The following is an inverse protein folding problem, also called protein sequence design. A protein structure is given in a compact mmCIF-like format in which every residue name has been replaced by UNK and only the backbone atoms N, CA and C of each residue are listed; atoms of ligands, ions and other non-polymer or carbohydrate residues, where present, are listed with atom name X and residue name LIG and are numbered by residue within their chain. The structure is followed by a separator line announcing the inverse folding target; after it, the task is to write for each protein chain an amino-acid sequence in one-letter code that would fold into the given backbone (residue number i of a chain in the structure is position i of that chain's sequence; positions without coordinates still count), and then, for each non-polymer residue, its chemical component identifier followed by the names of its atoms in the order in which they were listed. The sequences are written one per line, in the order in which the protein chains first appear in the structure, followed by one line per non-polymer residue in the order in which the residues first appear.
data_IF_688019607404
#
_entry.id   IF_688019607404
#
_cell.length_a   1.000
_cell.length_b   1.000
_cell.length_c   1.000
_cell.angle_alpha   90.00
_cell.angle_beta   90.00
_cell.angle_gamma   90.00
#
_symmetry.space_group_name_H-M   'P 1'
#
loop_
_entity.id
_entity.type
_entity.pdbx_description
1 polymer ?
#
# COMPACT_ATOMS: atom_id res chain seq x y z
N UNK A 1 -11.63 -11.81 4.78
CA UNK A 1 -10.61 -11.37 5.97
C UNK A 1 -11.09 -9.97 6.25
N UNK A 2 -11.95 -9.65 7.52
CA UNK A 2 -12.49 -8.65 7.79
C UNK A 2 -11.30 -7.09 8.06
N UNK A 3 -11.54 -6.35 7.33
CA UNK A 3 -10.70 -5.28 7.23
C UNK A 3 -10.05 -4.37 8.06
N UNK A 4 -9.00 -4.71 8.47
CA UNK A 4 -8.60 -3.34 10.06
C UNK A 4 -8.07 -1.86 9.32
N UNK A 5 -9.32 -1.25 9.60
CA UNK A 5 -8.60 0.55 9.43
C UNK A 5 -7.82 0.64 9.69
N UNK A 6 -6.75 -0.03 10.47
CA UNK A 6 -5.43 0.96 11.11
C UNK A 6 -4.48 0.58 9.96
N UNK A 7 -4.88 -0.58 9.25
CA UNK A 7 -3.90 -1.43 8.17
C UNK A 7 -4.17 -0.77 6.89
N UNK A 8 -5.05 -0.24 6.75
CA UNK A 8 -5.85 -0.13 5.47
C UNK A 8 -4.93 1.67 5.20
N UNK A 9 -5.25 2.13 6.32
CA UNK A 9 -4.80 3.83 7.10
C UNK A 9 -2.97 3.70 6.78
N UNK A 10 -2.74 2.67 7.37
CA UNK A 10 -1.25 2.54 7.51
C UNK A 10 -0.51 2.14 6.12
N UNK A 11 -1.34 1.09 5.18
CA UNK A 11 -0.48 0.98 3.50
C UNK A 11 -1.09 2.16 2.84
N UNK A 12 -1.97 2.76 3.15
CA UNK A 12 -2.14 4.16 1.92
C UNK A 12 -1.47 5.44 2.54
N UNK A 13 -1.11 5.51 3.61
CA UNK A 13 -0.78 6.73 3.78
C UNK A 13 1.08 6.88 4.09
N UNK A 14 1.76 5.85 4.35
CA UNK A 14 3.19 5.56 4.43
C UNK A 14 3.20 5.43 2.78
N UNK A 15 2.39 4.91 2.01
CA UNK A 15 2.81 4.75 0.54
C UNK A 15 2.74 5.64 0.01
N UNK A 16 1.74 6.57 0.32
CA UNK A 16 1.94 7.57 -0.42
C UNK A 16 2.89 8.99 -0.12
N UNK A 17 3.77 9.02 1.17
CA UNK A 17 4.65 9.57 1.42
C UNK A 17 5.89 9.01 1.26
N UNK A 18 6.06 7.76 1.40
CA UNK A 18 7.16 7.35 0.66
C UNK A 18 7.46 7.46 -0.98
N UNK A 19 6.32 7.49 -1.66
CA UNK A 19 6.47 7.65 -2.59
C UNK A 19 6.59 8.72 -3.20
N UNK A 20 6.06 9.95 -2.42
CA UNK A 20 6.33 11.59 -2.19
C UNK A 20 7.58 11.60 -1.99
N UNK A 21 8.16 11.47 -0.86
CA UNK A 21 9.86 11.32 -0.82
C UNK A 21 10.53 10.49 -1.73
N UNK A 22 10.38 9.56 -2.48
CA UNK A 22 11.43 9.12 -3.60
C UNK A 22 11.49 10.50 -4.52
N UNK A 23 10.39 10.92 -4.98
CA UNK A 23 10.51 11.98 -6.14
C UNK A 23 11.16 12.89 -5.55
N UNK A 24 11.06 13.64 -4.41
CA UNK A 24 11.81 14.35 -3.32
C UNK A 24 13.31 14.28 -3.76
N UNK A 25 14.24 13.41 -2.71
CA UNK A 25 14.79 12.96 -2.83
C UNK A 25 15.66 12.64 -4.36
N UNK A 26 15.06 12.41 -5.36
CA UNK A 26 15.79 12.65 -6.79
C UNK A 26 15.87 13.92 -7.16
N UNK A 27 15.33 15.47 -6.18
CA UNK A 27 15.28 16.54 -6.93
C UNK A 27 14.17 16.83 -7.77
N UNK A 28 13.13 16.03 -8.30
CA UNK A 28 11.64 16.75 -8.90
C UNK A 28 11.53 17.67 -8.30
N UNK A 29 11.22 17.78 -6.73
CA UNK A 29 10.61 18.93 -6.07
C UNK A 29 11.80 19.96 -5.61
N UNK A 30 12.54 21.06 -6.41
CA UNK A 30 13.56 22.05 -6.39
C UNK A 30 12.84 22.37 -4.64
N UNK A 31 13.48 22.45 -3.70
CA UNK A 31 13.64 23.12 -2.55
C UNK A 31 13.85 24.37 -2.60
N UNK A 32 13.99 25.89 -2.61
CA UNK A 32 14.37 26.48 -2.98
C UNK A 32 14.62 27.74 -1.51
N UNK A 33 13.72 27.75 -0.45
CA UNK A 33 13.37 28.34 0.45
C UNK A 33 13.28 27.15 1.68
N UNK A 34 13.63 27.68 2.86
CA UNK A 34 13.53 27.10 4.49
C UNK A 34 12.04 26.43 4.44
N UNK A 35 11.48 27.84 4.03
CA UNK A 35 9.68 27.52 4.48
C UNK A 35 9.40 25.80 3.61
N UNK A 36 9.72 26.43 2.51
CA UNK A 36 9.23 25.42 1.55
C UNK A 36 9.91 23.59 1.85
N UNK A 37 11.28 23.67 2.43
CA UNK A 37 11.82 22.54 3.00
C UNK A 37 11.47 22.12 4.19
N UNK A 38 10.83 22.98 5.31
CA UNK A 38 10.16 22.30 6.51
C UNK A 38 8.65 21.89 6.39
N UNK A 39 7.95 23.03 5.41
CA UNK A 39 6.54 22.72 4.69
C UNK A 39 6.64 21.12 4.22
N UNK A 40 7.25 21.25 3.15
CA UNK A 40 6.99 19.69 2.47
C UNK A 40 7.88 18.80 3.42
N UNK A 41 8.59 18.64 4.38
CA UNK A 41 9.41 18.00 5.01
C UNK A 41 8.46 17.24 6.04
N UNK A 42 7.73 18.64 6.46
CA UNK A 42 6.81 17.83 7.59
C UNK A 42 5.63 17.21 6.96
N UNK A 43 5.52 17.69 5.76
CA UNK A 43 3.75 16.47 5.37
C UNK A 43 4.18 15.56 4.87
N UNK A 44 5.95 15.52 4.16
CA UNK A 44 6.17 13.87 3.79
C UNK A 44 6.42 13.24 4.89
N UNK A 45 6.97 13.48 5.96
CA UNK A 45 7.16 12.85 7.47
C UNK A 45 6.27 12.49 8.42
N UNK A 46 5.00 13.27 8.18
CA UNK A 46 4.18 13.45 8.81
C UNK A 46 3.30 12.06 7.85
N UNK A 47 3.13 11.80 6.85
CA UNK A 47 2.13 11.00 5.51
C UNK A 47 2.97 9.48 6.44
N UNK A 48 4.28 9.54 6.58
CA UNK A 48 4.49 8.47 6.82
C UNK A 48 4.86 7.78 8.00
N UNK A 49 4.64 8.60 9.16
CA UNK A 49 4.82 8.77 10.50
C UNK A 49 3.36 8.21 11.09
N UNK A 50 2.20 9.08 10.53
CA UNK A 50 0.85 8.71 10.47
C UNK A 50 0.43 7.67 10.01
N UNK A 51 0.99 7.02 9.01
CA UNK A 51 0.73 6.00 8.63
C UNK A 51 1.44 4.21 9.71
N UNK A 52 2.54 4.29 9.47
CA UNK A 52 3.41 3.55 10.69
C UNK A 52 2.93 3.70 12.00
N UNK A 53 2.89 4.84 12.76
CA UNK A 53 1.74 4.38 14.20
C UNK A 53 0.27 4.45 13.73
N UNK A 54 -0.17 4.46 13.03
CA UNK A 54 -1.75 3.89 12.44
C UNK A 54 -1.45 2.19 12.70
N UNK A 55 0.06 1.40 12.37
CA UNK A 55 -0.10 0.02 11.81
C UNK A 55 0.03 -0.76 13.74
N UNK A 56 0.33 0.55 14.37
CA UNK A 56 0.23 -0.27 15.99
C UNK A 56 -0.82 -0.11 16.75
N UNK A 57 -2.22 0.31 15.88
CA UNK A 57 -3.65 0.44 16.92
C UNK A 57 -4.22 -0.98 16.54
N UNK A 58 -3.78 -1.90 16.14
CA UNK A 58 -4.25 -3.63 15.83
C UNK A 58 -3.36 -4.09 16.48
N UNK A 59 -2.30 -4.19 16.88
CA UNK A 59 -1.44 -4.93 18.08
C UNK A 59 -2.37 -5.11 19.48
N UNK A 60 -2.20 -6.61 19.70
CA UNK A 60 -2.92 -6.48 21.25
C UNK A 60 -2.45 -5.85 22.47
N UNK A 61 -0.86 -6.09 22.18
CA UNK A 61 0.05 -5.49 23.15
C UNK A 61 1.06 -4.42 22.51
N UNK A 62 1.08 -3.39 22.49
CA UNK A 62 1.56 -2.20 21.37
C UNK A 62 2.75 -1.66 22.33
N UNK A 63 2.98 -1.76 23.35
CA UNK A 63 4.02 -1.81 24.04
C UNK A 63 5.23 -2.48 23.58
N UNK A 64 5.17 -3.87 23.18
CA UNK A 64 5.83 -4.71 22.83
C UNK A 64 6.43 -4.39 21.71
N UNK A 65 5.54 -3.68 20.36
CA UNK A 65 5.91 -3.07 19.37
C UNK A 65 7.44 -3.57 18.70
N UNK A 66 8.21 -2.89 19.82
CA UNK A 66 9.82 -2.61 19.70
C UNK A 66 10.82 -4.50 19.44
N UNK A 67 9.58 -5.29 19.98
CA UNK A 67 10.17 -6.76 19.99
C UNK A 67 10.02 -7.15 18.20
N UNK A 68 8.98 -6.70 17.80
CA UNK A 68 8.90 -6.84 16.04
C UNK A 68 10.32 -6.96 15.57
N UNK A 69 11.37 -5.82 15.28
CA UNK A 69 12.55 -5.52 15.30
C UNK A 69 13.46 -6.15 15.05
N UNK A 70 13.35 -6.76 16.12
CA UNK A 70 14.27 -8.38 16.63
C UNK A 70 14.42 -9.47 15.84
N UNK A 71 13.57 -9.71 14.80
CA UNK A 71 13.05 -10.60 13.72
C UNK A 71 13.19 -10.21 12.29
N UNK A 72 14.29 -9.64 12.20
CA UNK A 72 14.63 -8.43 10.81
C UNK A 72 15.09 -9.65 9.94
N UNK A 73 15.60 -10.69 10.45
CA UNK A 73 16.63 -12.42 9.46
C UNK A 73 15.23 -13.32 8.68
N UNK A 74 14.31 -12.93 9.43
CA UNK A 74 13.24 -13.94 9.34
C UNK A 74 11.75 -13.08 8.55
N UNK A 75 11.70 -12.12 9.02
CA UNK A 75 10.08 -11.68 9.47
C UNK A 75 10.54 -10.25 8.55
N UNK A 76 9.10 -10.42 7.56
CA UNK A 76 9.35 -9.28 6.55
C UNK A 76 8.55 -8.04 7.19
N UNK A 77 7.52 -8.22 8.15
CA UNK A 77 7.07 -7.53 9.24
C UNK A 77 7.92 -6.62 10.37
N UNK A 78 9.14 -7.44 10.55
CA UNK A 78 10.24 -6.79 10.78
C UNK A 78 11.44 -5.85 10.36
N UNK A 79 11.65 -6.54 9.22
CA UNK A 79 12.59 -5.52 7.99
C UNK A 79 12.05 -4.56 7.85
N UNK A 80 10.25 -4.66 7.20
CA UNK A 80 9.70 -3.54 7.29
C UNK A 80 9.75 -2.42 8.47
N UNK A 81 9.53 -2.39 9.76
CA UNK A 81 10.28 -1.51 10.68
C UNK A 81 11.54 -1.32 10.76
N UNK A 82 12.09 -2.80 10.42
CA UNK A 82 14.02 -1.74 10.31
C UNK A 82 13.94 -0.40 9.06
N UNK A 83 13.58 -0.92 8.02
CA UNK A 83 13.60 -0.18 7.02
C UNK A 83 13.17 1.35 7.01
N UNK A 84 11.70 1.70 7.47
CA UNK A 84 10.85 2.34 8.22
C UNK A 84 11.47 3.55 8.90
N UNK A 85 12.18 2.83 10.50
CA UNK A 85 13.62 3.84 11.18
C UNK A 85 14.46 3.97 10.71
N UNK A 86 15.30 3.80 9.63
CA UNK A 86 16.55 3.93 9.08
C UNK A 86 16.12 4.75 7.80
N UNK A 87 14.78 5.13 6.74
CA UNK A 87 14.23 5.67 5.82
C UNK A 87 14.04 6.91 7.01
N UNK A 88 13.03 6.79 7.66
CA UNK A 88 12.58 7.98 8.91
C UNK A 88 13.67 8.78 9.36
N UNK A 89 14.86 8.29 9.80
CA UNK A 89 15.86 9.08 10.31
C UNK A 89 16.69 9.73 8.93
N UNK A 90 17.20 8.78 7.96
CA UNK A 90 17.59 9.39 6.68
C UNK A 90 16.75 10.58 5.83
N UNK A 91 15.87 10.96 6.05
CA UNK A 91 14.66 11.56 5.50
C UNK A 91 14.58 12.92 6.29
N UNK A 92 14.74 13.01 7.92
CA UNK A 92 14.84 13.95 8.81
C UNK A 92 15.94 14.53 8.66
N UNK A 93 17.75 13.67 8.40
CA UNK A 93 18.83 13.73 7.86
C UNK A 93 18.71 14.85 6.81
N UNK A 94 18.06 14.43 5.70
CA UNK A 94 18.39 14.70 4.40
C UNK A 94 17.53 16.34 4.34
N UNK A 95 16.33 16.60 4.92
CA UNK A 95 15.82 17.98 4.83
C UNK A 95 16.29 19.01 5.97
N UNK A 96 17.02 18.22 7.41
CA UNK A 96 18.22 19.00 8.01
C UNK A 96 18.67 19.64 7.06
N UNK A 97 19.63 18.68 6.53
CA UNK A 97 20.90 19.34 5.45
C UNK A 97 20.37 20.29 4.09
N UNK A 98 18.84 20.03 3.98
CA UNK A 98 18.45 21.08 2.99
C UNK A 98 17.77 22.44 3.61
N UNK A 99 17.64 22.41 4.88
CA UNK A 99 17.43 23.62 5.94
C UNK A 99 18.62 24.74 6.03
N UNK A 100 19.05 23.52 6.44
CA UNK A 100 21.45 24.30 6.25
C UNK A 100 22.01 24.65 5.14
N UNK A 101 21.29 24.35 4.06
CA UNK A 101 22.23 24.86 2.75
C UNK A 101 22.86 23.68 2.07
N UNK A 102 23.14 22.54 2.90
CA UNK A 102 23.91 21.75 2.78
C UNK A 102 23.63 20.82 1.67
N UNK A 103 24.69 20.40 0.81
CA UNK A 103 24.47 19.51 -0.38
C UNK A 103 24.55 18.26 -0.05
N UNK A 104 23.53 17.20 -0.22
CA UNK A 104 23.51 16.32 0.02
C UNK A 104 23.81 15.35 -1.60
N UNK A 105 24.96 14.56 -1.30
CA UNK A 105 25.54 14.00 -2.12
C UNK A 105 24.51 13.14 -3.09
N UNK A 106 24.61 12.88 -4.67
CA UNK A 106 24.07 11.89 -5.33
C UNK A 106 23.81 10.50 -5.22
N UNK A 107 24.94 9.80 -4.43
CA UNK A 107 24.72 9.15 -3.62
C UNK A 107 24.28 8.49 -2.61
N UNK A 108 24.21 9.49 -2.30
CA UNK A 108 23.04 9.42 -0.64
C UNK A 108 21.80 9.23 -0.99
N UNK A 109 21.37 10.51 -2.25
CA UNK A 109 20.03 10.66 -2.41
C UNK A 109 19.40 9.17 -3.03
N UNK A 110 20.53 8.47 -3.62
CA UNK A 110 20.47 7.17 -4.38
C UNK A 110 19.86 5.84 -3.51
N UNK A 111 20.93 6.05 -2.91
CA UNK A 111 20.96 5.43 -1.39
C UNK A 111 19.87 5.05 -0.55
N UNK A 112 18.81 6.63 -0.51
CA UNK A 112 17.45 6.40 0.24
C UNK A 112 16.48 6.72 -0.69
N UNK A 113 16.39 6.87 -1.80
CA UNK A 113 15.60 6.46 -2.67
C UNK A 113 15.68 4.68 -2.91
N UNK A 114 16.73 3.86 -3.02
CA UNK A 114 16.52 2.36 -2.73
C UNK A 114 15.97 2.08 -1.59
N UNK A 115 16.56 2.52 -0.19
CA UNK A 115 15.85 2.40 0.51
C UNK A 115 14.27 2.55 1.20
N UNK A 116 14.11 3.90 0.86
CA UNK A 116 12.15 4.33 0.46
C UNK A 116 12.00 2.63 -0.31
N UNK A 117 12.18 2.56 -1.23
CA UNK A 117 11.28 1.36 -2.52
C UNK A 117 11.28 0.24 -1.55
N UNK A 118 12.67 -0.10 -1.04
CA UNK A 118 13.01 -0.98 -0.51
C UNK A 118 11.96 -1.34 0.93
N UNK A 119 11.46 -0.37 1.62
CA UNK A 119 10.40 -0.31 2.43
C UNK A 119 8.89 -0.74 1.81
N UNK A 120 9.33 0.18 0.67
CA UNK A 120 7.38 -0.11 0.30
C UNK A 120 7.43 -1.87 -0.24
N UNK A 121 8.23 -2.34 -0.91
CA UNK A 121 8.31 -3.45 -1.00
C UNK A 121 8.67 -4.58 -0.02
N UNK A 122 9.32 -4.59 1.19
CA UNK A 122 9.27 -5.01 2.57
C UNK A 122 7.63 -5.05 3.19
N UNK A 123 6.72 -4.06 3.18
CA UNK A 123 5.39 -4.18 3.14
C UNK A 123 4.82 -4.90 2.54
N UNK A 124 5.00 -4.81 1.18
CA UNK A 124 4.21 -5.58 0.31
C UNK A 124 4.28 -7.18 0.87
N UNK A 125 5.54 -7.21 1.06
CA UNK A 125 5.79 -8.77 0.61
C UNK A 125 5.41 -9.50 2.41
N UNK A 126 5.01 -8.87 3.36
CA UNK A 126 4.02 -9.44 4.73
C UNK A 126 2.96 -10.41 4.35
N UNK A 127 2.50 -9.76 2.92
CA UNK A 127 1.06 -10.48 2.20
C UNK A 127 1.84 -11.61 1.02
N UNK A 128 2.47 -10.48 0.03
CA UNK A 128 3.19 -11.55 -0.74
C UNK A 128 3.60 -12.87 -0.45
N UNK A 129 4.29 -13.28 0.61
CA UNK A 129 5.21 -14.08 1.76
C UNK A 129 3.74 -15.12 1.98
N UNK A 130 2.60 -14.04 2.11
CA UNK A 130 1.55 -15.87 3.00
C UNK A 130 0.89 -16.52 2.07
N UNK A 131 1.06 -17.62 1.72
CA UNK A 131 1.11 -19.03 0.99
C UNK A 131 -0.52 -19.51 1.19
N UNK A 132 -0.73 -19.18 2.74
CA UNK A 132 -2.16 -19.46 3.33
C UNK A 132 -2.89 -18.32 2.40
N UNK A 133 -2.85 -17.56 2.45
CA UNK A 133 -4.14 -16.34 1.10
C UNK A 133 -3.69 -16.62 0.08
N UNK A 134 -4.35 -17.17 -1.06
CA UNK A 134 -3.63 -17.22 -2.17
C UNK A 134 -3.86 -16.34 -2.98
N UNK A 135 -4.55 -15.10 -3.13
CA UNK A 135 -4.89 -14.24 -3.77
C UNK A 135 -3.77 -13.18 -3.15
N UNK A 136 -3.10 -13.15 -1.97
CA UNK A 136 -2.06 -11.93 -1.95
C UNK A 136 -0.80 -12.81 -2.28
N UNK A 137 -0.34 -14.04 -2.41
CA UNK A 137 0.75 -14.71 -2.63
C UNK A 137 0.73 -15.01 -4.32
N UNK A 138 1.42 -14.09 -5.06
CA UNK A 138 1.05 -13.77 -6.10
C UNK A 138 2.12 -12.27 -6.93
N UNK A 139 2.47 -12.83 -7.36
CA UNK A 139 3.96 -11.85 -7.98
C UNK A 139 3.75 -10.38 -8.29
N UNK A 140 2.36 -9.86 -8.96
CA UNK A 140 1.64 -8.76 -9.08
C UNK A 140 1.63 -8.01 -8.21
N UNK A 141 1.29 -8.45 -6.39
CA UNK A 141 1.32 -8.19 -5.17
C UNK A 141 2.21 -6.41 -4.67
N UNK A 142 3.64 -7.19 -4.86
CA UNK A 142 4.52 -5.89 -4.77
C UNK A 142 4.80 -5.35 -5.77
N UNK A 143 4.55 -5.63 -7.19
CA UNK A 143 4.44 -4.90 -8.15
C UNK A 143 3.62 -3.27 -8.26
N UNK A 144 1.95 -4.19 -7.27
CA UNK A 144 1.35 -2.97 -7.41
C UNK A 144 0.97 -2.16 -6.07
N UNK A 145 2.26 -2.74 -5.14
CA UNK A 145 2.19 -1.44 -4.19
C UNK A 145 3.65 -0.50 -4.61
N UNK A 146 4.60 -1.12 -5.13
CA UNK A 146 5.57 -0.11 -5.83
C UNK A 146 5.20 0.97 -6.60
N UNK A 147 4.48 0.51 -7.87
CA UNK A 147 3.40 1.04 -8.74
C UNK A 147 2.46 2.42 -8.24
N UNK A 148 1.71 1.63 -7.24
CA UNK A 148 0.67 3.24 -6.66
C UNK A 148 1.69 3.93 -5.65
N UNK A 149 2.70 3.30 -4.84
CA UNK A 149 3.81 4.34 -4.00
C UNK A 149 4.11 5.19 -5.03
N UNK A 150 4.77 5.26 -6.46
CA UNK A 150 5.07 5.88 -7.56
C UNK A 150 4.80 6.65 -7.89
N UNK A 151 3.33 6.18 -8.20
CA UNK A 151 2.14 7.12 -8.88
C UNK A 151 1.18 8.25 -7.84
N UNK A 152 1.61 7.72 -6.89
CA UNK A 152 0.47 8.15 -5.93
C UNK A 152 1.49 9.27 -5.16
N UNK A 153 2.95 9.29 -5.54
CA UNK A 153 3.94 9.84 -4.57
C UNK A 153 4.26 11.46 -5.97
N UNK A 154 4.07 11.02 -6.79
CA UNK A 154 4.03 11.90 -8.36
C UNK A 154 3.17 12.80 -8.31
N UNK A 155 2.04 12.22 -8.19
CA UNK A 155 0.83 13.16 -8.26
C UNK A 155 0.96 14.05 -6.99
N UNK A 156 0.88 13.77 -5.94
CA UNK A 156 1.56 14.45 -4.72
C UNK A 156 2.94 15.64 -4.73
N UNK A 157 4.06 15.20 -5.34
CA UNK A 157 4.74 15.87 -6.23
C UNK A 157 4.38 17.28 -6.85
N UNK A 158 3.63 16.89 -8.26
CA UNK A 158 3.11 17.77 -8.72
C UNK A 158 2.44 18.82 -8.20
N UNK A 159 1.39 18.49 -7.40
CA UNK A 159 0.31 19.37 -6.02
C UNK A 159 1.52 20.14 -5.16
N UNK A 160 2.31 19.78 -4.79
CA UNK A 160 3.49 20.48 -3.76
C UNK A 160 4.15 21.58 -5.20
N UNK A 161 4.72 21.00 -6.32
CA UNK A 161 5.03 21.99 -7.13
C UNK A 161 4.12 22.78 -7.63
N UNK A 162 3.01 22.71 -7.47
CA UNK A 162 1.99 23.88 -8.23
C UNK A 162 1.46 24.40 -6.59
N UNK A 163 1.17 23.97 -5.37
CA UNK A 163 1.40 24.60 -4.03
C UNK A 163 2.77 25.59 -4.03
N UNK A 164 3.47 25.75 -4.43
CA UNK A 164 5.27 26.45 -4.09
C UNK A 164 5.31 27.09 -5.40
N UNK A 165 3.96 27.28 -6.41
CA UNK A 165 4.61 28.30 -7.42
C UNK A 165 5.31 27.48 -8.50
N UNK A 166 5.68 26.51 -8.66
CA UNK A 166 6.73 25.77 -9.40
C UNK A 166 6.60 25.29 -10.59
N UNK A 167 6.90 25.78 -11.63
CA UNK A 167 6.41 25.22 -13.11
C UNK A 167 6.03 23.91 -13.19
N UNK A 168 4.95 23.30 -14.04
CA UNK A 168 5.09 21.93 -14.37
C UNK A 168 5.25 21.69 -15.79
N UNK A 169 6.22 21.09 -16.10
CA UNK A 169 5.93 20.98 -17.50
C UNK A 169 5.13 19.26 -18.20
N UNK A 170 4.85 19.92 -19.57
CA UNK A 170 3.88 18.57 -19.81
C UNK A 170 4.65 17.74 -19.67
N UNK A 171 5.67 17.33 -19.86
CA UNK A 171 6.43 16.17 -19.93
C UNK A 171 6.00 15.61 -18.64
N UNK A 172 6.26 16.09 -17.61
CA UNK A 172 6.26 16.06 -15.96
C UNK A 172 4.63 15.27 -15.61
N UNK A 173 3.87 16.52 -16.12
CA UNK A 173 2.16 16.06 -16.10
C UNK A 173 1.77 14.56 -17.06
N UNK A 174 2.50 14.58 -18.10
CA UNK A 174 2.30 13.19 -18.79
C UNK A 174 2.86 12.22 -18.55
N UNK A 175 3.98 12.02 -17.72
CA UNK A 175 4.77 11.11 -16.84
C UNK A 175 3.94 10.52 -15.74
N UNK A 176 3.46 11.34 -14.73
CA UNK A 176 2.12 11.25 -13.86
C UNK A 176 1.15 10.47 -14.72
N UNK A 177 0.61 10.59 -15.92
CA UNK A 177 -0.90 10.27 -16.56
C UNK A 177 -0.25 8.66 -17.06
N UNK A 178 0.86 8.43 -16.82
CA UNK A 178 1.69 7.27 -17.96
C UNK A 178 1.40 6.20 -16.82
N UNK A 179 2.54 6.76 -15.80
CA UNK A 179 2.32 6.22 -14.14
C UNK A 179 1.06 5.61 -13.64
N UNK A 180 0.25 6.42 -13.58
CA UNK A 180 -1.54 6.15 -12.90
C UNK A 180 -2.05 5.14 -13.85
N UNK A 181 -1.83 4.89 -15.02
CA UNK A 181 -2.24 4.51 -16.60
C UNK A 181 -1.85 2.75 -15.80
N UNK A 182 -0.49 3.19 -15.86
CA UNK A 182 0.10 2.10 -15.75
C UNK A 182 -0.07 1.17 -14.32
N UNK A 183 -0.02 1.95 -12.98
CA UNK A 183 -0.38 1.00 -11.49
C UNK A 183 -1.64 0.79 -11.48
N UNK A 184 -2.46 1.12 -12.80
CA UNK A 184 -4.23 0.42 -12.43
C UNK A 184 -4.15 -0.39 -13.57
N UNK A 185 -3.68 -0.30 -14.46
CA UNK A 185 -3.17 -1.20 -15.49
C UNK A 185 -2.52 -2.71 -14.61
N UNK A 186 -1.91 -2.64 -14.28
CA UNK A 186 -1.38 -3.66 -13.10
C UNK A 186 -2.02 -4.42 -12.05
N UNK A 187 -3.28 -3.27 -11.43
CA UNK A 187 -3.91 -3.52 -10.58
C UNK A 187 -5.22 -4.41 -10.96
N UNK A 188 -5.46 -4.00 -12.07
CA UNK A 188 -6.65 -4.67 -12.94
C UNK A 188 -5.94 -5.98 -13.06
N UNK A 189 -4.92 -6.17 -13.98
CA UNK A 189 -4.15 -7.53 -14.00
C UNK A 189 -4.24 -8.43 -12.79
N UNK A 190 -3.87 -7.78 -11.51
CA UNK A 190 -3.63 -8.32 -10.62
C UNK A 190 -5.11 -8.99 -10.06
N UNK A 191 -6.47 -7.86 -10.25
CA UNK A 191 -7.83 -8.47 -9.85
C UNK A 191 -7.96 -9.47 -10.66
N UNK A 192 -7.77 -9.88 -12.09
CA UNK A 192 -8.09 -10.86 -12.85
C UNK A 192 -7.69 -11.84 -12.20
N UNK A 193 -6.44 -12.01 -12.09
CA UNK A 193 -5.16 -13.14 -12.31
C UNK A 193 -4.87 -13.76 -10.96
N UNK A 194 -4.87 -12.81 -9.59
CA UNK A 194 -4.74 -13.46 -8.23
C UNK A 194 -6.29 -13.97 -7.73
N UNK A 195 -7.22 -13.23 -8.81
CA UNK A 195 -8.87 -13.65 -8.42
C UNK A 195 -9.36 -14.90 -8.66
N UNK A 196 -8.22 -15.60 -9.64
CA UNK A 196 -8.65 -17.11 -10.33
C UNK A 196 -7.65 -17.82 -9.35
N UNK A 197 -6.63 -17.07 -8.70
CA UNK A 197 -5.87 -18.48 -7.85
C UNK A 197 -6.72 -19.01 -6.47
N UNK A 198 -6.33 -20.39 -6.78
CA UNK A 198 -6.97 -21.50 -5.82
C UNK A 198 -5.98 -21.60 -4.67
N UNK A 199 -6.30 -21.67 -3.78
CA UNK A 199 -5.51 -22.55 -2.52
C UNK A 199 -4.76 -23.72 -3.26
N UNK A 200 -3.62 -24.01 -2.55
CA UNK A 200 -3.04 -25.33 -3.28
C UNK A 200 -2.95 -26.74 -2.55
N UNK A 201 -4.19 -26.47 -1.69
CA UNK A 201 -5.14 -27.64 -0.73
C UNK A 201 -5.91 -27.48 -0.67
N UNK A 202 -6.75 -28.52 -1.00
CA UNK A 202 -8.07 -29.20 -0.50
C UNK A 202 -8.46 -29.89 0.53
N UNK A 203 -9.59 -29.95 1.40
CA UNK A 203 -10.11 -30.62 2.13
C UNK A 203 -9.37 -31.73 2.04
N UNK A 204 -9.31 -32.74 0.78
CA UNK A 204 -9.57 -34.17 0.68
C UNK A 204 -7.71 -34.20 0.76
N UNK A 205 -7.00 -33.20 0.57
CA UNK A 205 -5.98 -32.62 0.28
C UNK A 205 -5.20 -32.84 2.05
N UNK A 206 -5.61 -32.27 2.80
CA UNK A 206 -5.40 -31.85 4.05
C UNK A 206 -5.41 -33.10 4.95
N UNK A 207 -7.19 -33.64 4.43
CA UNK A 207 -7.23 -35.30 4.90
C UNK A 207 -6.17 -36.64 4.44
N UNK A 208 -5.78 -36.60 3.89
CA UNK A 208 -5.22 -37.27 2.68
C UNK A 208 -6.16 -38.33 2.31
N UNK A 209 -7.23 -38.17 1.99
CA UNK A 209 -8.42 -38.87 1.91
C UNK A 209 -8.82 -38.49 -0.25
N UNK A 210 -7.94 -38.21 -0.57
CA UNK A 210 -7.89 -37.50 -2.17
C UNK A 210 -8.33 -38.16 -2.73
N UNK A 211 -7.06 -39.90 -2.58
CA UNK A 211 -7.64 -40.85 -3.25
C UNK A 211 -9.22 -41.68 -3.14
N UNK A 212 -9.81 -41.32 -2.38
CA UNK A 212 -11.48 -41.97 -1.99
C UNK A 212 -11.94 -41.12 -2.38
N UNK A 213 -12.42 -40.02 -3.01
CA UNK A 213 -13.51 -39.01 -3.51
C UNK A 213 -13.33 -38.09 -2.72
N UNK A 214 -14.71 -36.84 -2.78
CA UNK A 214 -14.78 -35.87 -2.12
C UNK A 214 -15.12 -35.96 -0.95
N UNK A 215 -14.01 -35.44 0.30
CA UNK A 215 -14.65 -35.21 1.73
C UNK A 215 -15.55 -34.13 1.77
N UNK A 216 -16.23 -34.79 3.01
CA UNK A 216 -17.56 -33.87 3.87
C UNK A 216 -17.63 -33.97 5.21
N UNK A 217 -17.25 -32.97 5.40
CA UNK A 217 -17.58 -33.36 7.09
C UNK A 217 -18.71 -33.46 7.78
N UNK A 218 -18.92 -34.86 8.60
CA UNK A 218 -20.16 -35.20 9.14
C UNK A 218 -21.16 -34.42 9.96
N UNK A 219 -20.33 -33.65 10.84
CA UNK A 219 -20.94 -32.55 11.18
C UNK A 219 -20.21 -30.92 11.13
N UNK A 220 -20.88 -29.90 11.67
CA UNK A 220 -19.89 -28.73 11.64
C UNK A 220 -18.94 -28.96 13.06
N UNK A 221 -18.04 -28.25 12.47
CA UNK A 221 -16.84 -28.54 13.28
C UNK A 221 -17.02 -27.37 15.11
N UNK A 222 -17.91 -26.35 14.83
CA UNK A 222 -18.46 -25.62 16.06
C UNK A 222 -20.08 -25.58 15.74
N UNK A 223 -21.09 -25.16 16.76
CA UNK A 223 -22.17 -24.97 16.88
C UNK A 223 -22.61 -23.68 16.79
N UNK A 224 -21.91 -22.76 17.28
CA UNK A 224 -21.83 -21.10 16.79
C UNK A 224 -20.28 -20.70 16.60
N UNK A 225 -20.87 -19.79 15.46
CA UNK A 225 -19.32 -19.23 14.63
C UNK A 225 -18.70 -18.62 16.05
N UNK A 226 -17.61 -18.93 15.38
CA UNK A 226 -16.24 -18.64 16.36
C UNK A 226 -15.32 -17.35 15.66
N UNK A 227 -14.34 -16.99 16.62
CA UNK A 227 -13.34 -16.02 16.66
C UNK A 227 -12.99 -15.94 15.09
N UNK A 228 -12.59 -17.28 14.65
CA UNK A 228 -12.01 -17.10 13.04
C UNK A 228 -12.85 -17.30 12.17
N UNK A 229 -13.84 -17.82 11.60
CA UNK A 229 -15.27 -17.70 11.11
C UNK A 229 -15.70 -16.21 11.09
N UNK A 230 -15.44 -15.59 12.83
CA UNK A 230 -16.29 -13.81 12.24
C UNK A 230 -14.60 -12.72 11.82
N UNK A 231 -13.48 -13.33 12.21
CA UNK A 231 -12.32 -12.77 11.08
C UNK A 231 -12.20 -12.60 9.73
N UNK A 232 -12.39 -14.21 9.43
CA UNK A 232 -11.78 -14.97 7.98
C UNK A 232 -12.81 -15.34 7.25
N UNK A 233 -14.49 -15.19 7.81
CA UNK A 233 -14.74 -15.60 7.13
C UNK A 233 -16.54 -14.57 6.41
N UNK A 234 -15.66 -13.60 6.11
CA UNK A 234 -16.10 -11.87 5.79
C UNK A 234 -16.91 -12.05 4.38
N UNK A 235 -18.09 -11.89 4.35
CA UNK A 235 -19.11 -11.70 3.12
C UNK A 235 -19.54 -10.90 2.55
N UNK A 236 -19.82 -10.04 3.52
CA UNK A 236 -20.55 -8.64 2.65
C UNK A 236 -19.30 -7.76 1.48
N UNK A 237 -18.20 -7.92 1.93
CA UNK A 237 -17.62 -7.56 0.76
C UNK A 237 -17.20 -7.94 -0.95
N UNK A 238 -17.70 -9.14 -0.77
CA UNK A 238 -17.86 -10.34 -1.99
C UNK A 238 -19.22 -9.57 -3.18
N UNK A 239 -20.14 -9.57 -2.06
CA UNK A 239 -21.80 -8.98 -2.88
C UNK A 239 -21.39 -7.86 -3.33
N UNK A 240 -20.38 -6.43 -3.17
CA UNK A 240 -20.58 -5.37 -3.37
C UNK A 240 -19.01 -4.81 -4.31
N UNK A 241 -18.42 -6.13 -4.34
CA UNK A 241 -16.71 -6.05 -4.96
C UNK A 241 -16.42 -5.50 -5.84
N UNK A 242 -17.69 -5.69 -7.37
CA UNK A 242 -17.18 -5.03 -8.53
C UNK A 242 -17.92 -3.11 -8.65
N UNK A 243 -19.09 -3.20 -7.87
CA UNK A 243 -19.32 -1.81 -7.32
C UNK A 243 -18.07 -0.93 -6.82
N UNK A 244 -17.16 -1.36 -6.07
CA UNK A 244 -16.28 -0.72 -5.12
C UNK A 244 -14.93 -0.86 -5.95
N UNK A 245 -14.62 -1.72 -7.17
CA UNK A 245 -13.45 -1.89 -8.34
C UNK A 245 -13.64 -0.62 -8.68
N UNK A 246 -15.26 -0.40 -8.97
CA UNK A 246 -15.17 1.12 -10.17
C UNK A 246 -14.82 1.90 -9.23
N UNK A 247 -15.46 1.90 -8.06
CA UNK A 247 -15.12 3.72 -7.28
C UNK A 247 -13.69 4.10 -6.84
N UNK A 248 -12.90 2.45 -6.90
CA UNK A 248 -11.38 2.46 -6.38
C UNK A 248 -10.94 3.10 -7.76
N UNK A 249 -10.97 2.73 -8.57
CA UNK A 249 -10.83 2.74 -10.14
C UNK A 249 -10.77 4.52 -10.66
N UNK A 250 -12.37 4.95 -9.92
CA UNK A 250 -13.05 6.04 -10.73
C UNK A 250 -11.90 7.20 -9.86
N UNK A 251 -12.08 7.11 -8.68
CA UNK A 251 -11.52 8.16 -7.43
C UNK A 251 -10.04 8.24 -7.73
N UNK A 252 -9.43 6.63 -7.86
CA UNK A 252 -7.87 6.47 -7.14
C UNK A 252 -7.17 6.73 -8.78
N UNK A 253 -7.75 6.70 -9.88
CA UNK A 253 -7.25 6.26 -11.27
C UNK A 253 -7.67 7.43 -12.58
N UNK A 254 -9.02 7.22 -12.56
CA UNK A 254 -9.68 7.89 -13.63
C UNK A 254 -9.54 9.76 -13.22
N UNK A 255 -10.18 9.94 -12.43
CA UNK A 255 -10.23 11.45 -11.95
C UNK A 255 -9.03 12.02 -11.59
N UNK A 256 -8.22 11.58 -10.90
CA UNK A 256 -6.77 12.44 -10.89
C UNK A 256 -5.93 12.05 -12.45
N UNK A 257 -6.14 11.37 -13.59
CA UNK A 257 -6.31 11.64 -14.60
C UNK A 257 -6.91 12.58 -15.43
N UNK A 258 -7.97 12.59 -15.15
CA UNK A 258 -8.36 14.22 -15.85
C UNK A 258 -8.28 15.13 -15.67
N UNK A 259 -8.08 14.93 -13.82
CA UNK A 259 -7.17 16.40 -13.73
C UNK A 259 -6.04 16.77 -14.33
N UNK A 260 -4.81 16.14 -14.41
CA UNK A 260 -3.71 15.88 -15.00
C UNK A 260 -3.52 16.44 -16.44
N UNK A 261 -4.83 16.01 -17.05
CA UNK A 261 -5.39 16.81 -18.67
C UNK A 261 -5.62 18.24 -18.38
N UNK A 262 -6.72 18.53 -17.97
CA UNK A 262 -7.28 19.60 -17.82
C UNK A 262 -6.87 20.96 -17.36
N UNK A 263 -6.12 20.65 -15.90
CA UNK A 263 -5.70 21.89 -15.37
C UNK A 263 -4.15 20.97 -14.13
N UNK A 264 -3.46 20.74 -15.09
CA UNK A 264 -2.05 20.13 -14.67
C UNK A 264 -1.12 21.32 -13.63
N UNK A 265 -1.19 22.60 -14.19
CA UNK A 265 -0.70 23.57 -12.95
C UNK A 265 -1.99 24.05 -11.83
N UNK A 266 -2.85 24.01 -11.71
CA UNK A 266 -4.04 24.25 -11.01
C UNK A 266 -3.69 23.69 -9.37
N UNK A 267 -2.84 24.67 -7.85
CA UNK A 267 -2.97 23.73 -7.13
C UNK A 267 -4.07 23.04 -5.94
N UNK A 268 -5.23 24.01 -6.47
CA UNK A 268 -6.26 23.65 -6.13
C UNK A 268 -6.83 22.11 -7.03
N UNK A 269 -6.94 22.28 -7.90
CA UNK A 269 -7.05 21.05 -8.88
C UNK A 269 -6.11 19.45 -8.02
N UNK A 270 -5.26 19.37 -8.34
CA UNK A 270 -3.98 18.98 -8.20
C UNK A 270 -3.99 18.23 -6.56
N UNK A 271 -4.35 19.56 -5.49
CA UNK A 271 -4.74 18.66 -4.54
C UNK A 271 -6.24 18.03 -4.07
N UNK A 272 -6.90 18.17 -4.88
CA UNK A 272 -8.48 17.75 -5.47
C UNK A 272 -7.85 16.23 -5.80
N UNK A 273 -7.20 16.09 -6.83
CA UNK A 273 -7.05 14.82 -7.26
C UNK A 273 -5.97 13.91 -6.54
N UNK A 274 -5.08 14.55 -5.50
CA UNK A 274 -4.47 13.77 -4.31
C UNK A 274 -5.16 12.91 -3.26
N UNK A 275 -6.47 14.40 -2.87
CA UNK A 275 -7.39 13.78 -2.18
C UNK A 275 -8.47 12.75 -2.97
N UNK A 276 -9.40 12.64 -4.02
CA UNK A 276 -9.57 11.69 -4.57
C UNK A 276 -8.66 10.33 -4.76
N UNK A 277 -6.92 10.43 -5.19
CA UNK A 277 -6.27 9.32 -5.13
C UNK A 277 -6.74 8.98 -4.01
N UNK A 278 -6.05 9.02 -2.80
CA UNK A 278 -6.10 8.80 -1.30
C UNK A 278 -7.60 7.98 -0.96
N UNK A 279 -8.82 8.87 -0.99
CA UNK A 279 -10.02 7.89 -0.98
C UNK A 279 -10.20 6.68 -2.13
N UNK A 280 -9.68 7.09 -2.81
CA UNK A 280 -9.77 5.75 -4.55
C UNK A 280 -8.82 4.31 -3.79
N UNK A 281 -7.76 5.08 -3.05
CA UNK A 281 -6.50 3.80 -2.66
C UNK A 281 -7.00 3.67 -1.23
N UNK A 282 -8.12 4.21 -0.23
CA UNK A 282 -8.41 3.50 0.62
C UNK A 282 -9.84 2.31 0.37
N UNK A 283 -10.26 2.48 -0.51
CA UNK A 283 -11.59 1.60 -1.07
C UNK A 283 -10.68 0.26 -1.67
N UNK A 284 -9.62 0.29 -2.47
CA UNK A 284 -8.61 -0.39 -2.97
C UNK A 284 -8.50 -1.21 -1.78
N UNK A 285 -7.22 -0.68 -0.83
CA UNK A 285 -7.04 -1.76 0.33
C UNK A 285 -7.79 -2.10 0.78
N UNK A 286 -9.30 -1.33 1.09
CA UNK A 286 -10.27 -2.28 1.72
C UNK A 286 -10.86 -3.84 0.88
N UNK A 287 -10.60 -3.45 -0.22
CA UNK A 287 -10.92 -4.90 -1.37
C UNK A 287 -9.85 -5.75 -0.98
N UNK A 288 -8.74 -5.44 -1.37
CA UNK A 288 -7.50 -6.24 -0.66
C UNK A 288 -7.16 -6.94 0.46
N UNK A 289 -8.00 -6.52 1.09
CA UNK A 289 -8.48 -7.13 2.95
C UNK A 289 -9.52 -8.09 2.64
N UNK A 290 -10.69 -7.76 2.47
CA UNK A 290 -12.14 -7.96 2.54
C UNK A 290 -12.02 -8.94 1.76
N UNK A 291 -11.28 -9.53 0.18
CA UNK A 291 -11.79 -10.26 -0.56
C UNK A 291 -10.66 -11.04 -0.82
N UNK A 292 -9.60 -11.08 0.27
CA UNK A 292 -8.56 -12.39 1.00
C UNK A 292 -9.52 -13.38 1.30
N UNK A 293 -9.59 -14.47 1.24
CA UNK A 293 -9.60 -15.98 1.47
C UNK A 293 -8.23 -16.32 2.04
N UNK A 294 -8.56 -16.83 3.44
CA UNK A 294 -7.45 -17.24 4.35
C UNK A 294 -7.86 -18.88 4.44
N UNK A 295 -6.57 -19.97 3.86
CA UNK A 295 -7.03 -21.38 3.71
C UNK A 295 -7.67 -22.45 5.13
N UNK A 296 -7.88 -21.41 5.83
CA UNK A 296 -8.40 -22.11 7.40
C UNK A 296 -9.72 -21.82 6.97
N UNK A 297 -10.75 -21.41 5.59
CA UNK A 297 -11.82 -21.41 5.53
C UNK A 297 -12.37 -22.82 4.81
N UNK A 298 -11.60 -23.22 4.07
CA UNK A 298 -11.48 -24.74 3.89
C UNK A 298 -12.47 -25.48 5.16
N UNK A 299 -11.50 -25.11 6.15
CA UNK A 299 -12.25 -26.29 7.27
C UNK A 299 -13.92 -26.29 7.44
N UNK A 300 -14.40 -24.82 7.18
CA UNK A 300 -15.39 -24.31 7.67
C UNK A 300 -16.15 -24.55 6.49
N UNK A 301 -15.88 -24.80 5.16
CA UNK A 301 -16.68 -24.24 4.29
C UNK A 301 -17.64 -25.83 3.14
N UNK A 302 -17.12 -26.90 4.11
CA UNK A 302 -18.11 -28.39 3.73
C UNK A 302 -19.26 -28.08 5.13
N UNK A 303 -19.82 -27.06 6.03
CA UNK A 303 -21.16 -27.64 6.75
C UNK A 303 -21.82 -26.74 6.21
N UNK A 304 -22.16 -25.98 4.80
CA UNK A 304 -23.47 -25.71 4.23
C UNK A 304 -23.77 -26.07 3.28
#
# INVERSE_FOLDING_TARGET
MRPAWSIIFFTTMSGLGLGLAGWIVIGLLPLMTQQAVIGVGVVTLALIGAGLISSTFHLGHPERAWRALSQWRSSWLSREGVLAVIVMAGLAGWFAAGYSGTIVPVWANLLLLVLIYLTVYATSMIYASLKTVARWYHPLTPVCYLMFAAAGGLLATLAMLALLGLPITAALAQAGIVLMLSAWGVKLAWWRLAGMARHAGSVESATGLDHLGTVKPLMPPHTEENYLQHEMGFVVARKHADKLRIFALGLGGVLPIIVLLVAPASAAALGFAVLSHVAGMFVERWLFFAEAKHVVTLYYEGAA
#
